data_IF_843398805740
#
_entry.id   IF_843398805740
#
_cell.length_a   1.000
_cell.length_b   1.000
_cell.length_c   1.000
_cell.angle_alpha   90.00
_cell.angle_beta   90.00
_cell.angle_gamma   90.00
#
_symmetry.space_group_name_H-M   'P 1'
#
loop_
_entity.id
_entity.type
_entity.pdbx_description
1 polymer ?
#
# COMPACT_ATOMS: atom_id res chain seq x y z
N UNK A 1 -2.39 12.63 -22.24
CA UNK A 1 -2.43 11.72 -21.18
C UNK A 1 -2.38 10.96 -19.99
N UNK A 2 -1.49 12.06 -19.69
CA UNK A 2 -1.18 12.07 -18.00
C UNK A 2 -0.23 13.40 -17.86
N UNK A 3 -0.52 14.10 -16.93
CA UNK A 3 0.42 15.22 -15.89
C UNK A 3 0.87 15.44 -14.89
N UNK A 4 1.47 16.18 -14.26
CA UNK A 4 2.21 16.15 -13.00
C UNK A 4 1.10 16.51 -12.29
N UNK A 5 1.38 16.02 -10.81
CA UNK A 5 0.40 16.24 -9.81
C UNK A 5 0.66 17.17 -8.85
N UNK A 6 -0.13 17.71 -8.29
CA UNK A 6 0.04 18.33 -7.04
C UNK A 6 0.95 17.68 -6.21
N UNK A 7 0.97 15.83 -6.03
CA UNK A 7 1.78 14.96 -5.06
C UNK A 7 2.99 14.66 -5.82
N UNK A 8 4.27 15.60 -4.85
CA UNK A 8 5.69 15.16 -5.60
C UNK A 8 5.87 13.84 -6.09
N UNK A 9 6.57 13.19 -7.32
CA UNK A 9 6.81 11.96 -7.67
C UNK A 9 5.52 11.53 -8.24
N UNK A 10 4.29 12.00 -8.33
CA UNK A 10 3.15 11.41 -8.32
C UNK A 10 2.39 11.99 -9.90
N UNK A 11 1.93 11.16 -10.29
CA UNK A 11 0.91 11.74 -12.06
C UNK A 11 -0.60 11.71 -11.97
N UNK A 12 -0.93 12.16 -12.69
CA UNK A 12 -2.59 12.22 -12.58
C UNK A 12 -2.69 11.54 -13.83
N UNK A 13 -3.22 10.36 -14.63
CA UNK A 13 -3.54 9.99 -15.44
C UNK A 13 -4.91 10.41 -15.95
N UNK A 14 -5.15 10.89 -16.79
CA UNK A 14 -6.31 11.51 -17.44
C UNK A 14 -7.34 10.79 -18.38
N UNK A 15 -8.46 10.56 -18.24
CA UNK A 15 -9.90 9.53 -18.15
C UNK A 15 -9.26 8.83 -19.59
N UNK A 16 -8.78 9.11 -20.67
CA UNK A 16 -8.02 8.79 -21.77
C UNK A 16 -7.16 7.79 -21.56
N UNK A 17 -6.14 8.24 -21.00
CA UNK A 17 -4.70 7.49 -21.06
C UNK A 17 -5.58 6.62 -19.32
N UNK A 18 -6.34 6.65 -18.84
CA UNK A 18 -6.41 5.76 -17.52
C UNK A 18 -7.52 4.83 -18.55
N UNK A 19 -8.16 4.96 -19.58
CA UNK A 19 -9.11 3.91 -20.54
C UNK A 19 -7.95 3.01 -20.98
N UNK A 20 -6.43 3.53 -21.89
CA UNK A 20 -5.80 2.39 -22.06
C UNK A 20 -5.42 1.08 -21.00
N UNK A 21 -4.98 1.94 -19.55
CA UNK A 21 -4.93 1.39 -18.84
C UNK A 21 -5.82 -0.12 -18.16
N UNK A 22 -7.02 0.68 -18.05
CA UNK A 22 -7.88 -0.39 -17.89
C UNK A 22 -8.11 -1.70 -18.81
N UNK A 23 -7.96 -1.50 -20.34
CA UNK A 23 -8.12 -2.14 -21.39
C UNK A 23 -6.91 -3.40 -20.95
N UNK A 24 -5.86 -2.90 -20.77
CA UNK A 24 -4.59 -3.96 -20.23
C UNK A 24 -5.01 -4.52 -19.02
N UNK A 25 -5.70 -3.61 -18.06
CA UNK A 25 -5.62 -4.81 -16.75
C UNK A 25 -6.88 -5.52 -16.83
N UNK A 26 -7.90 -5.31 -17.59
CA UNK A 26 -9.30 -5.99 -17.93
C UNK A 26 -8.46 -7.44 -18.54
N UNK A 27 -7.62 -7.37 -20.00
CA UNK A 27 -7.04 -8.50 -20.47
C UNK A 27 -6.31 -9.53 -19.77
N UNK A 28 -5.25 -8.53 -19.30
CA UNK A 28 -4.54 -9.79 -18.43
C UNK A 28 -4.67 -10.10 -17.40
N UNK A 29 -5.87 -9.94 -16.83
CA UNK A 29 -6.76 -10.38 -15.56
C UNK A 29 -7.68 -11.46 -15.98
N UNK A 30 -8.19 -11.20 -17.12
CA UNK A 30 -8.56 -12.20 -17.62
C UNK A 30 -7.89 -13.75 -18.07
N UNK A 31 -6.87 -13.47 -18.57
CA UNK A 31 -5.92 -14.46 -18.97
C UNK A 31 -5.10 -15.02 -17.60
N UNK A 32 -4.84 -14.37 -17.16
CA UNK A 32 -4.90 -15.21 -15.40
C UNK A 32 -5.70 -15.38 -14.77
N UNK A 33 -7.07 -15.24 -14.67
CA UNK A 33 -8.13 -15.87 -14.37
C UNK A 33 -8.03 -17.39 -15.41
N UNK A 34 -7.83 -17.62 -16.37
CA UNK A 34 -8.16 -18.45 -17.16
C UNK A 34 -7.00 -19.83 -17.02
N UNK A 35 -6.10 -19.22 -16.23
CA UNK A 35 -4.90 -20.64 -15.88
C UNK A 35 -5.42 -21.17 -14.44
N UNK A 36 -6.74 -20.90 -13.89
CA UNK A 36 -6.83 -21.24 -12.92
C UNK A 36 -6.47 -20.35 -11.25
N UNK A 37 -6.25 -19.06 -11.95
CA UNK A 37 -5.63 -18.21 -10.66
C UNK A 37 -6.92 -17.29 -10.10
N UNK A 38 -7.05 -17.13 -9.03
CA UNK A 38 -8.01 -16.25 -8.14
C UNK A 38 -7.20 -14.97 -7.95
N UNK A 39 -8.23 -13.83 -7.59
CA UNK A 39 -7.75 -12.27 -6.97
C UNK A 39 -7.86 -12.41 -5.96
N UNK A 40 -6.92 -11.87 -4.62
CA UNK A 40 -7.40 -11.52 -3.15
C UNK A 40 -7.01 -9.96 -3.08
N UNK A 41 -7.15 -9.74 -1.87
CA UNK A 41 -6.89 -8.26 -1.25
C UNK A 41 -5.99 -8.35 0.08
N UNK A 42 -4.93 -7.74 -0.01
CA UNK A 42 -4.40 -7.33 0.92
C UNK A 42 -4.28 -5.94 1.78
N UNK A 43 -4.38 -5.76 2.77
CA UNK A 43 -4.67 -4.07 3.43
C UNK A 43 -3.51 -3.32 3.20
N UNK A 44 -4.00 -1.90 2.56
CA UNK A 44 -2.66 -1.33 2.08
C UNK A 44 -1.89 -0.58 2.91
N UNK A 45 -1.81 -0.70 4.22
CA UNK A 45 -1.13 -0.36 5.51
C UNK A 45 -0.80 -1.29 6.18
N UNK A 46 0.36 -1.59 6.62
CA UNK A 46 1.20 -2.70 7.15
C UNK A 46 1.62 -2.24 8.11
N UNK A 47 1.68 -3.19 9.73
CA UNK A 47 2.11 -2.76 10.55
C UNK A 47 3.88 -2.43 10.33
N UNK A 48 4.20 -1.54 11.27
CA UNK A 48 6.03 -1.75 11.22
C UNK A 48 6.43 -2.87 11.76
N UNK A 49 5.93 -3.19 12.77
CA UNK A 49 6.76 -4.86 12.91
C UNK A 49 6.75 -5.20 11.88
N UNK A 50 6.26 -5.71 11.16
CA UNK A 50 5.91 -6.72 9.68
C UNK A 50 7.25 -6.28 8.98
N UNK A 51 7.51 -5.05 9.16
CA UNK A 51 8.57 -5.15 8.23
C UNK A 51 9.94 -4.95 9.13
N UNK A 52 9.91 -4.52 10.22
CA UNK A 52 11.10 -4.78 10.72
C UNK A 52 12.01 -6.32 10.77
N UNK A 53 10.75 -7.11 11.19
CA UNK A 53 11.17 -8.68 10.94
C UNK A 53 12.29 -8.47 9.77
N UNK A 54 11.93 -7.97 8.29
CA UNK A 54 12.38 -8.50 7.56
C UNK A 54 13.45 -7.79 6.25
N UNK A 55 14.20 -7.05 7.99
CA UNK A 55 14.56 -5.57 7.64
C UNK A 55 16.03 -6.18 7.29
N UNK A 56 16.43 -7.27 7.28
CA UNK A 56 17.27 -8.20 5.90
C UNK A 56 16.79 -7.95 4.36
N UNK A 57 15.82 -8.13 4.24
CA UNK A 57 15.36 -8.71 2.92
C UNK A 57 14.58 -7.44 2.24
N UNK A 58 14.28 -6.49 3.14
CA UNK A 58 13.99 -4.92 2.61
C UNK A 58 14.89 -4.04 3.13
N UNK A 59 15.68 -4.28 3.41
CA UNK A 59 17.22 -3.16 3.47
C UNK A 59 16.97 -2.35 2.70
N UNK A 60 16.81 -2.19 1.11
CA UNK A 60 16.70 -1.53 0.00
C UNK A 60 15.73 -0.65 -0.17
N UNK A 61 14.49 -1.29 0.48
CA UNK A 61 13.17 -0.36 0.41
C UNK A 61 12.75 0.45 1.96
N UNK A 62 13.57 -0.15 2.95
CA UNK A 62 13.22 0.01 4.37
C UNK A 62 13.45 1.63 4.43
N UNK A 63 14.26 2.45 3.88
CA UNK A 63 14.56 3.55 3.95
C UNK A 63 13.82 4.92 3.73
N UNK A 64 12.75 4.69 2.36
CA UNK A 64 11.86 5.44 1.93
C UNK A 64 10.55 4.95 1.66
N UNK A 65 10.13 4.94 2.67
CA UNK A 65 8.33 4.09 3.00
C UNK A 65 7.73 5.52 3.32
N UNK A 66 6.99 5.67 2.92
CA UNK A 66 5.62 6.72 3.82
C UNK A 66 5.20 6.29 5.09
N UNK A 67 4.95 6.56 6.27
CA UNK A 67 4.90 6.09 7.53
C UNK A 67 3.51 6.76 8.25
N UNK A 68 2.49 6.35 8.44
CA UNK A 68 1.52 6.56 9.37
C UNK A 68 1.85 6.64 10.71
N UNK A 69 1.51 7.93 10.95
CA UNK A 69 1.77 7.84 12.56
C UNK A 69 0.75 8.54 13.48
N UNK A 70 -0.73 8.66 12.92
CA UNK A 70 -1.33 9.46 13.24
C UNK A 70 -2.55 9.31 12.65
N UNK A 71 -3.59 9.51 13.10
CA UNK A 71 -5.02 8.49 12.53
C UNK A 71 -6.39 9.81 12.76
N UNK A 72 -6.21 10.96 12.91
CA UNK A 72 -6.86 12.36 13.29
C UNK A 72 -5.93 13.51 13.20
N UNK A 73 -6.88 14.59 12.31
CA UNK A 73 -6.28 15.67 12.61
C UNK A 73 -7.17 16.65 13.13
N UNK A 74 -6.30 18.21 13.81
CA UNK A 74 -6.70 18.91 14.59
C UNK A 74 -6.48 20.09 14.56
N UNK A 75 -7.78 20.99 14.60
CA UNK A 75 -7.16 22.79 14.35
C UNK A 75 -6.70 23.01 15.27
N UNK A 76 -5.59 23.48 15.54
CA UNK A 76 -4.24 24.17 16.28
C UNK A 76 -4.54 25.54 16.32
N UNK A 77 -4.93 26.90 16.90
CA UNK A 77 -4.14 28.08 16.49
C UNK A 77 -5.02 28.07 14.84
N UNK A 78 -6.14 27.78 14.49
CA UNK A 78 -6.01 28.27 12.88
C UNK A 78 -5.36 27.20 11.95
N UNK A 79 -4.63 26.18 12.58
CA UNK A 79 -3.63 25.10 11.65
C UNK A 79 -4.24 23.93 11.80
N UNK A 80 -4.49 23.08 10.64
CA UNK A 80 -5.18 21.79 10.51
C UNK A 80 -3.47 21.27 10.59
N UNK A 81 -3.54 20.33 11.86
CA UNK A 81 -2.09 19.48 12.08
C UNK A 81 -2.51 18.18 12.67
N UNK A 82 -1.68 17.41 12.57
CA UNK A 82 -1.52 15.56 13.26
C UNK A 82 -2.33 15.94 14.55
N UNK A 83 -3.18 15.37 15.42
CA UNK A 83 -3.89 15.78 16.58
C UNK A 83 -2.47 14.79 17.44
N UNK A 84 -2.00 15.42 18.46
CA UNK A 84 -0.79 14.77 19.34
C UNK A 84 -2.17 13.51 20.03
N UNK A 85 -2.95 13.64 20.57
CA UNK A 85 -3.47 12.54 20.95
C UNK A 85 -3.94 11.21 20.08
N UNK A 86 -4.02 11.29 18.86
CA UNK A 86 -4.05 10.59 18.26
C UNK A 86 -3.25 9.26 17.34
N UNK A 87 -1.61 9.58 18.40
CA UNK A 87 -0.75 9.04 17.77
C UNK A 87 -1.10 7.63 17.72
N UNK A 88 -0.45 6.94 16.57
CA UNK A 88 -0.35 5.64 16.78
C UNK A 88 0.18 4.85 17.49
N UNK A 89 -0.33 3.81 18.52
CA UNK A 89 0.49 2.82 19.62
C UNK A 89 1.93 2.38 18.71
N UNK A 90 1.46 1.77 17.41
CA UNK A 90 2.05 0.89 15.95
C UNK A 90 2.20 2.22 14.83
N UNK A 91 3.27 2.59 14.41
CA UNK A 91 3.28 3.20 12.90
C UNK A 91 3.28 2.20 12.10
N UNK A 92 2.07 2.99 11.11
CA UNK A 92 1.75 1.82 10.02
C UNK A 92 2.25 2.22 9.04
N UNK A 93 3.19 1.40 7.76
CA UNK A 93 3.55 1.67 6.78
C UNK A 93 2.83 1.42 5.78
N UNK A 94 2.59 2.43 4.29
CA UNK A 94 2.17 2.21 3.05
C UNK A 94 2.84 1.04 2.03
N UNK A 95 2.17 0.15 1.87
CA UNK A 95 2.89 -0.90 1.73
C UNK A 95 3.83 -0.67 0.62
N UNK A 96 5.39 -1.05 0.68
CA UNK A 96 5.89 -0.83 -0.95
C UNK A 96 6.14 -2.15 -1.43
N UNK A 97 5.87 -2.83 -0.96
CA UNK A 97 5.54 -4.31 -0.93
C UNK A 97 4.61 -5.20 -0.24
N UNK A 98 4.25 -6.56 -0.52
CA UNK A 98 3.20 -7.11 -0.13
C UNK A 98 3.48 -8.56 0.84
N UNK A 99 4.69 -8.87 0.80
CA UNK A 99 5.00 -10.42 0.71
C UNK A 99 4.88 -10.58 2.12
N UNK A 100 5.28 -9.45 3.16
CA UNK A 100 5.33 -9.66 4.78
C UNK A 100 3.96 -10.27 5.37
N UNK A 101 3.10 -9.07 4.65
CA UNK A 101 1.37 -9.13 4.80
C UNK A 101 0.84 -10.62 4.49
N UNK A 102 1.03 -11.14 3.28
CA UNK A 102 0.58 -12.12 1.99
C UNK A 102 1.25 -13.44 3.23
N UNK A 103 2.32 -13.10 3.54
CA UNK A 103 3.42 -14.10 4.26
C UNK A 103 2.74 -14.75 5.49
N UNK A 104 1.95 -14.29 6.06
CA UNK A 104 1.50 -13.92 7.33
C UNK A 104 -0.14 -14.65 7.53
N UNK A 105 -0.83 -13.97 6.13
CA UNK A 105 -1.81 -14.77 5.94
C UNK A 105 -1.56 -15.78 5.73
N UNK A 106 -1.38 -16.09 4.73
CA UNK A 106 -0.67 -18.17 4.37
C UNK A 106 -0.28 -18.71 4.99
N UNK A 107 0.31 -18.21 6.03
CA UNK A 107 0.73 -18.88 7.24
C UNK A 107 -0.24 -19.28 8.05
N UNK A 108 -1.44 -18.72 8.33
CA UNK A 108 -2.83 -19.09 8.95
C UNK A 108 -3.30 -20.02 8.61
N UNK A 109 -3.74 -19.39 6.93
CA UNK A 109 -4.57 -20.17 6.07
C UNK A 109 -3.75 -21.47 5.65
N UNK A 110 -2.48 -21.99 5.55
CA UNK A 110 -2.15 -23.03 5.07
C UNK A 110 -2.19 -23.61 6.38
N UNK A 111 -2.11 -24.63 7.29
CA UNK A 111 -2.31 -25.80 7.84
C UNK A 111 -1.61 -27.14 7.75
N UNK A 112 -1.68 -27.21 6.43
CA UNK A 112 -1.14 -28.68 6.18
C UNK A 112 -1.04 -28.60 4.75
N UNK A 113 -0.09 -29.61 4.32
CA UNK A 113 0.24 -29.97 2.65
C UNK A 113 -0.90 -30.27 1.78
#
# INVERSE_FOLDING_TARGET
MAEVSPVRGSMIIKPWGYGVWEQIQKELDRRIKETGHDNCYFPLFIPLSFIAKEAAHVEGFAKEMAVVTHHRLKNINGKLQPDPESKLEEPLVVRPTSETIIGDAFARWIKSH
#
